data_IF_427717541421
#
_entry.id   IF_427717541421
#
_cell.length_a   1.000
_cell.length_b   1.000
_cell.length_c   1.000
_cell.angle_alpha   90.00
_cell.angle_beta   90.00
_cell.angle_gamma   90.00
#
_symmetry.space_group_name_H-M   'P 1'
#
loop_
_entity.id
_entity.type
_entity.pdbx_description
1 polymer ?
#
# COMPACT_ATOMS: atom_id res chain seq x y z
N UNK A 1 -16.69 -9.13 -0.82
CA UNK A 1 -15.91 -8.85 -2.00
C UNK A 1 -16.14 -7.74 -2.79
N UNK A 2 -15.50 -6.76 -2.08
CA UNK A 2 -15.28 -4.98 -2.56
C UNK A 2 -14.19 -5.06 -3.24
N UNK A 3 -14.42 -4.95 -4.77
CA UNK A 3 -13.14 -4.79 -5.69
C UNK A 3 -12.61 -3.60 -5.08
N UNK A 4 -11.27 -3.42 -4.92
CA UNK A 4 -10.41 -2.09 -4.76
C UNK A 4 -10.95 -1.41 -6.34
N UNK A 5 -11.17 -0.26 -6.51
CA UNK A 5 -10.90 0.65 -7.64
C UNK A 5 -9.42 0.47 -8.16
N UNK A 6 -9.05 0.22 -9.87
CA UNK A 6 -7.55 0.64 -10.20
C UNK A 6 -7.47 -0.06 -11.56
N UNK A 7 -6.47 0.17 -12.39
CA UNK A 7 -5.95 -0.12 -13.28
C UNK A 7 -5.17 -1.60 -13.46
N UNK A 8 -4.91 -2.08 -14.29
CA UNK A 8 -3.86 -3.30 -14.35
C UNK A 8 -2.74 -2.87 -15.70
N UNK A 9 -1.73 -2.76 -15.39
CA UNK A 9 -0.64 -2.23 -16.45
C UNK A 9 0.28 -2.90 -16.12
N UNK A 10 1.40 -2.93 -17.23
CA UNK A 10 2.55 -4.15 -17.38
C UNK A 10 3.88 -3.14 -17.34
N UNK A 11 4.93 -2.81 -16.53
CA UNK A 11 5.87 -2.13 -16.40
C UNK A 11 7.19 -2.90 -16.53
N UNK A 12 7.59 -2.80 -17.36
CA UNK A 12 8.57 -3.82 -18.02
C UNK A 12 8.73 -5.01 -17.27
N UNK A 13 7.62 -5.91 -17.56
CA UNK A 13 7.33 -6.92 -17.01
C UNK A 13 6.87 -7.64 -16.09
N UNK A 14 6.89 -6.40 -14.97
CA UNK A 14 6.14 -6.43 -13.95
C UNK A 14 4.28 -6.34 -14.17
N UNK A 15 3.68 -7.07 -13.84
CA UNK A 15 2.34 -6.80 -13.21
C UNK A 15 2.16 -5.78 -12.17
N UNK A 16 1.24 -4.52 -12.32
CA UNK A 16 1.35 -3.67 -11.33
C UNK A 16 -0.13 -2.98 -11.44
N UNK A 17 -1.02 -3.55 -10.44
CA UNK A 17 -2.17 -2.96 -9.56
C UNK A 17 -1.97 -1.57 -9.33
N UNK A 18 -2.50 -0.74 -10.27
CA UNK A 18 -2.55 0.81 -9.75
C UNK A 18 -4.04 1.19 -9.38
N UNK A 19 -4.21 1.51 -8.14
CA UNK A 19 -5.40 1.53 -7.27
C UNK A 19 -5.58 2.97 -7.37
N UNK A 20 -6.95 3.46 -7.71
CA UNK A 20 -7.23 4.76 -7.59
C UNK A 20 -7.40 5.88 -6.34
N UNK A 21 -7.64 6.74 -6.62
CA UNK A 21 -7.31 8.04 -5.53
C UNK A 21 -8.56 7.59 -4.68
N UNK A 22 -9.86 7.11 -4.95
CA UNK A 22 -11.50 7.08 -4.33
C UNK A 22 -11.72 5.37 -3.72
N UNK A 23 -10.43 5.41 -3.85
CA UNK A 23 -10.71 3.71 -2.96
C UNK A 23 -10.64 3.92 -1.37
N UNK A 24 -10.93 2.37 -0.69
CA UNK A 24 -10.70 2.05 0.93
C UNK A 24 -9.32 3.03 1.50
N UNK A 25 -9.43 3.33 2.42
CA UNK A 25 -8.29 3.37 2.84
C UNK A 25 -7.63 2.27 3.56
N UNK A 26 -5.91 2.42 3.42
CA UNK A 26 -4.69 1.43 3.68
C UNK A 26 -5.05 1.68 5.50
N UNK A 27 -5.84 0.76 6.61
CA UNK A 27 -5.67 1.92 7.85
C UNK A 27 -5.49 0.51 8.64
N UNK A 28 -5.09 -0.48 8.45
CA UNK A 28 -4.82 -2.06 9.09
C UNK A 28 -4.30 -3.02 8.37
N UNK A 29 -4.52 -4.16 9.13
CA UNK A 29 -4.21 -5.77 8.10
C UNK A 29 -4.91 -6.02 7.26
N UNK A 30 -6.44 -5.89 7.59
CA UNK A 30 -7.53 -5.97 6.99
C UNK A 30 -7.53 -5.54 5.47
N UNK A 31 -7.40 -4.26 5.66
CA UNK A 31 -7.11 -3.25 4.00
C UNK A 31 -5.85 -3.67 3.81
N UNK A 32 -4.93 -4.21 4.46
CA UNK A 32 -3.91 -4.83 3.73
C UNK A 32 -3.98 -5.48 3.01
N UNK A 33 -4.78 -6.86 3.71
CA UNK A 33 -5.12 -8.25 3.10
C UNK A 33 -6.39 -8.44 1.96
N UNK A 34 -7.11 -7.28 1.92
CA UNK A 34 -8.04 -7.09 0.73
C UNK A 34 -7.21 -6.34 -0.27
N UNK A 35 -6.25 -5.50 -0.65
CA UNK A 35 -5.36 -5.07 -1.47
C UNK A 35 -4.44 -6.55 -1.77
N UNK A 36 -3.95 -7.03 -1.25
CA UNK A 36 -3.10 -8.71 -1.39
C UNK A 36 -3.71 -9.26 -2.58
N UNK A 37 -5.28 -9.87 -1.58
CA UNK A 37 -6.29 -10.79 -2.36
C UNK A 37 -6.76 -9.74 -3.45
N UNK A 38 -6.75 -8.93 -3.74
CA UNK A 38 -7.11 -8.33 -5.23
C UNK A 38 -5.89 -8.40 -6.28
N UNK A 39 -4.32 -7.91 -5.75
CA UNK A 39 -3.48 -8.14 -6.30
C UNK A 39 -3.59 -9.94 -6.66
N UNK A 40 -3.18 -10.48 -5.69
CA UNK A 40 -3.08 -11.78 -6.37
C UNK A 40 -4.26 -12.59 -7.15
N UNK A 41 -5.94 -12.07 -7.27
CA UNK A 41 -6.75 -12.36 -8.08
C UNK A 41 -6.44 -11.69 -9.70
N UNK A 42 -5.39 -10.45 -9.88
CA UNK A 42 -5.29 -9.97 -10.90
C UNK A 42 -3.70 -10.53 -11.44
N UNK A 43 -3.32 -11.66 -10.99
CA UNK A 43 -1.81 -11.90 -11.35
C UNK A 43 -0.86 -10.72 -10.93
N UNK A 44 -1.17 -9.66 -10.35
CA UNK A 44 -0.13 -8.16 -9.80
C UNK A 44 1.17 -8.81 -8.86
N UNK A 45 1.67 -8.31 -9.30
CA UNK A 45 3.02 -8.51 -8.28
C UNK A 45 3.11 -7.39 -7.83
N UNK A 46 2.65 -6.50 -8.00
CA UNK A 46 3.32 -4.67 -7.53
C UNK A 46 1.54 -4.47 -7.24
N UNK A 47 1.65 -3.51 -5.97
CA UNK A 47 0.30 -3.05 -5.42
C UNK A 47 0.65 -1.30 -5.77
N UNK A 48 0.72 -0.33 -6.69
CA UNK A 48 0.53 1.23 -6.80
C UNK A 48 -0.37 1.76 -6.10
N UNK A 49 -0.34 2.30 -4.87
CA UNK A 49 -1.37 2.54 -4.06
C UNK A 49 -0.97 4.15 -3.56
N UNK A 50 -2.00 5.13 -4.24
CA UNK A 50 -1.59 6.84 -3.63
C UNK A 50 -1.51 6.73 -2.35
N UNK A 51 -0.65 7.73 -1.97
CA UNK A 51 -0.34 7.92 -0.74
C UNK A 51 -1.88 8.63 -0.07
N UNK A 52 -2.77 8.97 -1.02
CA UNK A 52 -3.89 9.61 0.05
C UNK A 52 -4.98 8.66 0.14
N UNK A 53 -4.68 7.26 -0.10
CA UNK A 53 -5.22 6.15 -0.04
C UNK A 53 -4.76 5.67 1.60
N UNK A 54 -3.30 6.08 2.16
CA UNK A 54 -2.93 5.71 3.55
C UNK A 54 -2.90 6.68 4.79
N UNK A 55 -3.54 5.88 5.90
CA UNK A 55 -4.05 6.46 7.18
C UNK A 55 -3.12 6.91 7.71
N UNK A 56 -3.37 8.17 8.30
CA UNK A 56 -2.13 8.85 8.75
C UNK A 56 -1.59 8.13 9.79
N UNK A 57 -2.17 7.47 10.28
CA UNK A 57 -1.72 6.53 11.95
C UNK A 57 -0.69 5.78 11.22
N UNK A 58 -0.50 5.03 10.20
CA UNK A 58 0.33 4.15 9.06
C UNK A 58 1.81 5.21 9.14
N UNK A 59 1.80 6.45 9.33
CA UNK A 59 3.08 6.98 9.05
C UNK A 59 3.60 7.40 10.32
N UNK A 60 2.55 6.87 11.63
CA UNK A 60 3.19 6.97 13.17
C UNK A 60 3.43 5.83 13.52
N UNK A 61 5.09 5.48 12.91
CA UNK A 61 5.57 4.03 13.53
C UNK A 61 5.13 3.78 14.77
N UNK A 62 5.59 4.41 15.78
CA UNK A 62 4.57 3.67 17.13
C UNK A 62 3.15 2.83 17.31
N UNK A 63 2.61 3.15 16.53
CA UNK A 63 0.63 2.54 15.93
C UNK A 63 1.33 1.17 15.80
N UNK A 64 2.27 0.84 15.67
CA UNK A 64 2.37 -0.61 14.89
C UNK A 64 2.13 -0.96 14.00
N UNK A 65 0.94 -0.35 13.22
CA UNK A 65 0.45 -0.79 11.99
C UNK A 65 1.17 -0.91 10.92
N UNK A 66 1.95 0.37 10.32
CA UNK A 66 3.04 0.03 9.38
C UNK A 66 3.68 -1.47 9.35
N UNK A 67 3.78 -1.59 10.64
CA UNK A 67 4.87 -3.27 10.71
C UNK A 67 3.90 -4.03 10.58
N UNK A 68 2.70 -3.98 10.99
CA UNK A 68 1.36 -5.27 10.40
C UNK A 68 1.22 -5.27 9.06
N UNK A 69 1.39 -3.85 8.36
CA UNK A 69 0.83 -4.17 6.48
C UNK A 69 1.74 -4.42 6.02
N UNK A 70 2.90 -4.02 6.29
CA UNK A 70 4.26 -4.27 5.49
C UNK A 70 4.88 -5.99 5.82
N UNK A 71 4.21 -6.29 6.72
CA UNK A 71 4.87 -7.94 7.03
C UNK A 71 3.46 -8.47 6.27
N UNK A 72 2.44 -8.08 5.99
CA UNK A 72 1.55 -8.91 5.32
C UNK A 72 2.06 -8.85 3.73
N UNK A 73 2.57 -7.80 3.28
CA UNK A 73 3.42 -7.97 1.62
C UNK A 73 4.17 -8.30 1.54
N UNK A 74 5.10 -9.02 2.70
CA UNK A 74 5.91 -9.21 2.68
C UNK A 74 5.83 -11.15 2.51
N UNK A 75 5.02 -11.23 3.65
CA UNK A 75 4.76 -12.58 3.36
C UNK A 75 3.42 -13.37 2.40
N UNK A 76 3.19 -12.59 1.67
CA UNK A 76 2.30 -13.07 0.73
C UNK A 76 3.22 -12.41 -0.37
N UNK A 77 4.37 -11.98 -0.29
CA UNK A 77 5.46 -11.97 -1.66
C UNK A 77 4.52 -10.94 -2.68
N UNK A 78 3.51 -9.81 -1.95
CA UNK A 78 3.22 -9.28 -3.08
C UNK A 78 3.87 -7.56 -2.90
N UNK A 79 4.53 -6.97 -3.68
CA UNK A 79 5.38 -5.97 -3.76
C UNK A 79 4.18 -4.65 -3.19
N UNK A 80 4.66 -3.49 -2.87
CA UNK A 80 3.99 -2.11 -2.18
C UNK A 80 4.89 -1.19 -2.56
N UNK A 81 3.80 -0.30 -3.22
CA UNK A 81 4.37 0.72 -3.75
C UNK A 81 3.79 2.39 -3.48
N UNK A 82 3.67 3.40 -2.82
CA UNK A 82 3.39 4.33 -2.58
C UNK A 82 3.63 5.07 -3.30
N UNK A 83 2.47 6.00 -4.33
CA UNK A 83 2.67 7.21 -5.34
C UNK A 83 2.10 8.40 -4.47
N UNK A 84 3.06 9.12 -4.73
CA UNK A 84 2.34 10.81 -4.84
C UNK A 84 3.42 11.40 -3.53
N UNK A 85 3.21 12.56 -2.99
CA UNK A 85 3.67 13.05 -2.08
C UNK A 85 4.14 13.32 -0.69
N UNK A 86 4.93 12.72 -0.03
CA UNK A 86 5.33 12.04 1.13
C UNK A 86 6.20 13.07 2.09
N UNK A 87 6.44 14.42 1.53
CA UNK A 87 7.45 15.23 1.96
C UNK A 87 6.97 15.92 3.48
N UNK A 88 5.54 15.89 3.77
CA UNK A 88 4.77 16.47 4.85
C UNK A 88 5.89 15.38 6.10
N UNK A 89 4.84 14.05 5.77
CA UNK A 89 5.25 12.77 6.43
C UNK A 89 6.85 12.39 6.66
N UNK A 90 7.88 12.68 5.80
CA UNK A 90 8.59 12.99 6.36
C UNK A 90 9.83 13.81 6.97
N UNK A 91 9.28 15.25 6.28
CA UNK A 91 9.60 16.06 7.22
C UNK A 91 9.27 16.01 8.66
N UNK A 92 8.21 15.53 9.17
CA UNK A 92 7.77 15.24 10.29
C UNK A 92 8.42 13.97 11.73
N UNK A 93 8.93 12.92 10.90
CA UNK A 93 8.92 12.05 10.89
C UNK A 93 10.61 11.72 10.63
N UNK A 94 11.65 11.38 12.02
CA UNK A 94 12.88 11.19 11.57
C UNK A 94 13.21 9.12 11.29
N UNK A 95 11.70 8.97 12.26
CA UNK A 95 11.56 7.44 12.13
C UNK A 95 11.20 7.07 10.86
N UNK A 96 10.45 7.64 10.34
CA UNK A 96 9.81 7.61 9.29
C UNK A 96 10.72 7.35 7.95
N UNK A 97 11.51 8.62 7.74
CA UNK A 97 12.77 8.45 6.94
C UNK A 97 14.19 7.16 7.37
N UNK A 98 14.42 7.06 8.35
CA UNK A 98 15.08 5.97 8.41
C UNK A 98 14.70 4.30 8.43
N UNK A 99 13.39 4.36 8.32
CA UNK A 99 12.34 3.19 8.01
C UNK A 99 12.61 2.14 6.57
#
# INVERSE_FOLDING_TARGET
MTTTPGTLEDVHGVRVLRCTPDGPLLDGEQAALDLIGDAMGYDAELVALPVERVADEFFRLRSGIAGAVMQKFVNYRVRLAFVGDLSRHLAESSALRDF
#
